data_IF_241223003874
#
_entry.id   IF_241223003874
#
_cell.length_a   1.000
_cell.length_b   1.000
_cell.length_c   1.000
_cell.angle_alpha   90.00
_cell.angle_beta   90.00
_cell.angle_gamma   90.00
#
_symmetry.space_group_name_H-M   'P 1'
#
loop_
_entity.id
_entity.type
_entity.pdbx_description
1 polymer ?
#
# COMPACT_ATOMS: atom_id res chain seq x y z
N UNK A 1 59.63 -42.21 40.41
CA UNK A 1 58.70 -41.14 40.70
C UNK A 1 59.35 -40.16 40.03
N UNK A 2 58.44 -39.93 39.36
CA UNK A 2 57.97 -38.48 38.82
C UNK A 2 56.42 -37.80 38.20
N UNK A 3 56.27 -37.37 38.99
CA UNK A 3 54.88 -37.22 39.01
C UNK A 3 54.46 -35.95 38.35
N UNK A 4 54.34 -35.85 36.72
CA UNK A 4 54.06 -34.80 36.25
C UNK A 4 52.61 -34.51 35.99
N UNK A 5 51.80 -33.43 36.56
CA UNK A 5 50.72 -32.76 36.17
C UNK A 5 49.50 -32.96 35.95
N UNK A 6 47.99 -33.26 36.62
CA UNK A 6 47.05 -33.18 36.95
C UNK A 6 46.88 -31.55 35.66
N UNK A 7 47.18 -30.85 35.26
CA UNK A 7 47.31 -29.30 34.78
C UNK A 7 46.59 -29.04 33.54
N UNK A 8 46.83 -30.28 32.45
CA UNK A 8 46.57 -30.45 30.97
C UNK A 8 45.30 -30.88 31.04
N UNK A 9 44.59 -31.46 31.61
CA UNK A 9 43.77 -32.04 31.25
C UNK A 9 42.26 -31.45 32.02
N UNK A 10 43.35 -30.39 33.17
CA UNK A 10 41.81 -29.87 33.28
C UNK A 10 41.30 -28.27 32.82
N UNK A 11 42.45 -28.24 32.12
CA UNK A 11 42.42 -26.51 31.07
C UNK A 11 41.76 -27.35 29.91
N UNK A 12 41.53 -28.25 29.43
CA UNK A 12 40.84 -28.79 28.26
C UNK A 12 39.54 -29.13 28.44
N UNK A 13 39.49 -29.41 29.58
CA UNK A 13 38.14 -29.53 29.89
C UNK A 13 37.36 -28.29 30.53
N UNK A 14 38.19 -26.82 30.52
CA UNK A 14 37.30 -25.86 30.82
C UNK A 14 36.93 -25.01 29.65
N UNK A 15 37.50 -25.69 28.75
CA UNK A 15 37.47 -24.75 27.14
C UNK A 15 36.22 -25.52 27.17
N UNK A 16 35.64 -26.62 27.33
CA UNK A 16 34.33 -27.42 27.01
C UNK A 16 33.51 -26.66 27.85
N UNK A 17 33.33 -25.43 28.51
CA UNK A 17 32.10 -24.87 29.31
C UNK A 17 31.65 -24.15 27.87
N UNK A 18 30.85 -24.74 27.31
CA UNK A 18 29.45 -24.50 26.55
C UNK A 18 29.99 -23.01 25.88
N UNK A 19 29.81 -23.85 24.33
CA UNK A 19 30.11 -22.78 23.54
C UNK A 19 28.21 -21.87 23.05
N UNK A 20 28.09 -21.63 24.26
CA UNK A 20 27.10 -20.75 24.43
C UNK A 20 26.38 -19.83 23.10
N UNK A 21 25.20 -20.15 22.28
CA UNK A 21 24.60 -18.66 21.44
C UNK A 21 25.57 -17.18 21.79
N UNK A 22 26.01 -16.51 20.96
CA UNK A 22 26.03 -14.81 21.68
C UNK A 22 24.74 -14.31 22.13
N UNK A 23 24.85 -13.88 23.16
CA UNK A 23 23.49 -13.08 23.83
C UNK A 23 22.82 -12.28 22.42
N UNK A 24 23.41 -11.80 21.83
CA UNK A 24 22.75 -10.91 20.39
C UNK A 24 22.03 -11.79 19.58
N UNK A 25 22.13 -12.71 19.77
CA UNK A 25 22.02 -13.94 18.85
C UNK A 25 20.17 -14.45 19.50
N UNK A 26 20.92 -14.25 20.84
CA UNK A 26 19.29 -15.12 21.57
C UNK A 26 18.18 -13.63 22.04
N UNK A 27 18.97 -12.56 21.93
CA UNK A 27 17.64 -11.98 21.95
C UNK A 27 16.99 -11.69 20.54
N UNK A 28 17.91 -11.67 19.71
CA UNK A 28 16.81 -11.39 18.31
C UNK A 28 16.19 -12.01 18.22
N UNK A 29 15.97 -13.84 18.56
CA UNK A 29 15.47 -15.14 18.67
C UNK A 29 14.24 -14.55 19.50
N UNK A 30 14.28 -14.11 20.29
CA UNK A 30 13.26 -13.89 21.41
C UNK A 30 12.71 -12.38 20.64
N UNK A 31 12.60 -11.66 20.03
CA UNK A 31 12.21 -10.72 19.43
C UNK A 31 11.68 -11.18 18.73
N UNK A 32 11.76 -12.14 17.68
CA UNK A 32 11.45 -12.98 16.74
C UNK A 32 10.30 -13.86 16.81
N UNK A 33 10.01 -14.65 18.05
CA UNK A 33 9.38 -15.50 18.54
C UNK A 33 7.95 -14.22 19.41
N UNK A 34 8.53 -13.21 19.96
CA UNK A 34 7.22 -12.10 20.12
C UNK A 34 6.43 -11.80 18.89
N UNK A 35 7.54 -11.53 17.75
CA UNK A 35 6.90 -11.28 16.47
C UNK A 35 5.78 -11.90 15.83
N UNK A 36 5.87 -13.10 15.91
CA UNK A 36 5.66 -14.63 15.54
C UNK A 36 4.05 -14.54 16.62
N UNK A 37 3.98 -14.92 17.92
CA UNK A 37 3.26 -14.61 19.27
C UNK A 37 2.08 -13.64 18.26
N UNK A 38 2.87 -12.43 18.54
CA UNK A 38 1.89 -11.27 17.77
C UNK A 38 1.06 -11.12 17.08
N UNK A 39 1.88 -11.64 15.54
CA UNK A 39 0.80 -12.21 14.28
C UNK A 39 0.39 -13.39 14.47
N UNK A 40 0.55 -14.26 15.40
CA UNK A 40 -0.62 -15.04 15.50
C UNK A 40 -1.87 -14.53 15.99
N UNK A 41 -1.51 -13.97 17.38
CA UNK A 41 -2.58 -13.38 17.80
C UNK A 41 -3.77 -12.38 16.86
N UNK A 42 -3.05 -11.32 16.14
CA UNK A 42 -3.65 -10.75 15.05
C UNK A 42 -4.31 -11.50 14.22
N UNK A 43 -3.85 -12.65 14.09
CA UNK A 43 -4.64 -13.17 12.63
C UNK A 43 -5.63 -14.18 13.06
N UNK A 44 -5.33 -14.38 14.85
CA UNK A 44 -6.54 -15.57 15.21
C UNK A 44 -8.16 -15.39 15.20
N UNK A 45 -8.68 -13.88 14.93
CA UNK A 45 -10.15 -13.81 15.02
C UNK A 45 -10.64 -13.47 13.32
N UNK A 46 -9.25 -14.15 12.21
CA UNK A 46 -9.70 -13.94 11.10
C UNK A 46 -9.32 -15.42 10.63
N UNK A 47 -8.86 -16.46 11.00
CA UNK A 47 -8.64 -17.80 11.10
C UNK A 47 -9.66 -18.42 11.74
N UNK A 48 -10.31 -17.94 12.78
CA UNK A 48 -10.64 -18.83 13.56
C UNK A 48 -12.46 -18.53 13.07
N UNK A 49 -12.88 -17.85 12.00
CA UNK A 49 -13.86 -17.62 11.35
C UNK A 49 -14.40 -18.89 10.78
N UNK A 50 -15.28 -19.73 11.40
CA UNK A 50 -15.85 -20.79 10.28
C UNK A 50 -15.82 -20.26 8.52
N UNK A 51 -15.67 -21.24 8.01
CA UNK A 51 -16.05 -21.41 6.42
C UNK A 51 -17.48 -20.74 6.03
N UNK A 52 -18.85 -21.27 7.06
CA UNK A 52 -20.49 -21.15 6.54
C UNK A 52 -20.04 -19.41 7.01
N UNK A 53 -19.30 -19.18 8.13
CA UNK A 53 -19.67 -17.43 8.28
C UNK A 53 -18.47 -16.54 7.98
N UNK A 54 -17.30 -16.76 7.16
CA UNK A 54 -16.84 -15.91 6.07
C UNK A 54 -17.55 -15.91 4.96
N UNK A 55 -18.24 -16.68 4.41
CA UNK A 55 -19.38 -16.68 3.48
C UNK A 55 -20.66 -15.91 3.62
N UNK A 56 -20.78 -15.56 4.55
CA UNK A 56 -21.77 -14.42 5.01
C UNK A 56 -21.46 -12.88 4.80
N UNK A 57 -19.91 -12.84 4.90
CA UNK A 57 -19.13 -11.57 4.49
C UNK A 57 -19.96 -10.79 3.74
N UNK A 58 -19.86 -9.76 3.34
CA UNK A 58 -20.38 -8.72 2.24
C UNK A 58 -18.87 -9.34 1.24
N UNK A 59 -19.12 -8.92 -0.41
CA UNK A 59 -18.56 -9.12 -1.14
C UNK A 59 -16.79 -8.14 -0.76
N UNK A 60 -16.97 -6.64 -0.64
CA UNK A 60 -16.02 -6.28 0.11
C UNK A 60 -15.21 -6.51 1.34
N UNK A 61 -15.51 -7.47 2.55
CA UNK A 61 -15.00 -7.34 3.52
C UNK A 61 -14.41 -8.98 3.25
N UNK A 62 -14.79 -9.37 1.96
CA UNK A 62 -14.06 -10.87 1.67
C UNK A 62 -13.01 -10.24 0.77
N UNK A 63 -12.91 -9.78 -0.09
CA UNK A 63 -11.87 -9.03 -0.62
C UNK A 63 -10.80 -8.62 0.01
N UNK A 64 -11.50 -7.91 0.85
CA UNK A 64 -10.43 -6.96 2.03
C UNK A 64 -9.42 -8.90 2.78
N UNK A 65 -10.12 -9.44 3.33
CA UNK A 65 -9.62 -10.62 3.99
C UNK A 65 -8.51 -11.25 3.39
N UNK A 66 -8.79 -11.69 1.43
CA UNK A 66 -8.47 -12.51 0.66
C UNK A 66 -7.04 -11.79 0.02
N UNK A 67 -7.20 -9.89 0.08
CA UNK A 67 -5.81 -9.14 -0.49
C UNK A 67 -5.22 -9.28 1.07
N UNK A 68 -5.47 -9.02 2.13
CA UNK A 68 -4.70 -9.30 3.80
C UNK A 68 -4.01 -10.74 3.57
N UNK A 69 -4.88 -12.11 3.50
CA UNK A 69 -4.11 -13.04 3.45
C UNK A 69 -3.15 -13.23 1.90
N UNK A 70 -2.99 -13.02 0.83
CA UNK A 70 -1.87 -12.77 0.49
C UNK A 70 -1.44 -12.00 1.00
N UNK A 71 -1.01 -10.71 1.27
CA UNK A 71 0.17 -9.82 2.05
C UNK A 71 1.00 -10.61 2.63
N UNK A 72 -0.12 -11.46 3.63
CA UNK A 72 0.01 -12.27 4.84
C UNK A 72 1.43 -13.24 4.79
N UNK A 73 0.77 -14.03 3.99
CA UNK A 73 1.59 -15.36 3.00
C UNK A 73 2.75 -14.91 2.42
N UNK A 74 3.09 -13.75 1.63
CA UNK A 74 4.15 -13.31 0.59
C UNK A 74 4.76 -12.72 1.74
N UNK A 75 4.64 -11.92 2.91
CA UNK A 75 5.17 -11.71 4.23
C UNK A 75 6.32 -12.44 4.84
N UNK A 76 5.07 -13.67 5.17
CA UNK A 76 5.50 -14.93 5.78
C UNK A 76 6.80 -15.57 4.39
N UNK A 77 6.35 -15.36 3.47
CA UNK A 77 7.57 -15.84 2.40
C UNK A 77 9.35 -15.34 2.02
N UNK A 78 8.67 -14.13 2.46
CA UNK A 78 10.31 -13.10 3.20
C UNK A 78 10.97 -13.71 3.88
N UNK A 79 10.18 -13.66 5.40
CA UNK A 79 10.83 -14.35 6.71
C UNK A 79 11.71 -15.40 6.46
N UNK A 80 11.27 -16.26 6.05
CA UNK A 80 11.39 -17.71 5.33
C UNK A 80 12.41 -17.65 4.63
N UNK A 81 12.64 -17.22 3.52
CA UNK A 81 13.65 -16.77 2.89
C UNK A 81 15.20 -16.08 3.66
N UNK A 82 14.69 -15.15 4.40
CA UNK A 82 15.89 -14.26 5.17
C UNK A 82 16.38 -15.91 6.14
N UNK A 83 15.27 -16.82 6.83
CA UNK A 83 16.11 -17.37 7.84
C UNK A 83 16.45 -18.49 7.44
N UNK A 84 16.08 -18.65 5.98
CA UNK A 84 17.25 -19.74 5.18
C UNK A 84 18.51 -19.19 4.77
N UNK A 85 18.80 -17.81 5.07
CA UNK A 85 20.07 -17.40 4.73
C UNK A 85 19.92 -16.45 3.13
N UNK A 86 18.82 -16.84 2.69
CA UNK A 86 18.89 -16.11 1.52
C UNK A 86 18.16 -14.54 1.48
N UNK A 87 19.24 -14.06 0.05
CA UNK A 87 18.28 -12.23 0.49
C UNK A 87 16.77 -12.34 -0.54
N UNK A 88 15.68 -12.23 0.38
CA UNK A 88 14.88 -12.41 -0.11
C UNK A 88 14.52 -11.33 -1.54
N UNK A 89 14.84 -9.95 -1.82
CA UNK A 89 14.84 -9.43 -2.68
C UNK A 89 15.33 -10.08 -4.27
N UNK A 90 16.49 -10.90 -3.94
CA UNK A 90 17.00 -12.30 -5.05
C UNK A 90 15.54 -12.81 -5.87
N UNK A 91 14.38 -13.00 -4.90
CA UNK A 91 13.21 -14.12 -5.73
C UNK A 91 12.86 -13.15 -6.30
N UNK A 92 12.72 -13.09 -7.85
CA UNK A 92 11.38 -12.45 -8.72
C UNK A 92 10.02 -12.54 -8.13
N UNK A 93 9.92 -14.06 -7.78
CA UNK A 93 8.60 -14.30 -7.76
C UNK A 93 7.80 -13.58 -6.61
N UNK A 94 8.67 -13.33 -5.62
CA UNK A 94 8.37 -13.23 -4.38
C UNK A 94 8.02 -11.14 -4.76
N UNK A 95 8.97 -10.91 -5.63
CA UNK A 95 8.81 -9.15 -5.88
C UNK A 95 7.50 -9.04 -6.83
N UNK A 96 7.16 -9.79 -8.04
CA UNK A 96 6.01 -10.08 -8.32
C UNK A 96 4.94 -10.07 -7.06
N UNK A 97 4.70 -11.12 -7.00
CA UNK A 97 3.44 -11.48 -5.67
C UNK A 97 3.33 -9.94 -4.96
N UNK A 98 4.30 -9.41 -4.42
CA UNK A 98 3.88 -7.97 -3.73
C UNK A 98 3.68 -7.29 -4.39
N UNK A 99 4.25 -7.11 -5.98
CA UNK A 99 3.54 -5.71 -6.44
C UNK A 99 1.97 -6.27 -7.00
N UNK A 100 1.85 -7.39 -7.03
CA UNK A 100 0.42 -7.40 -7.54
C UNK A 100 -0.08 -7.68 -6.06
N UNK A 101 -0.04 -8.06 -5.05
CA UNK A 101 -0.57 -7.56 -3.60
C UNK A 101 -1.03 -6.04 -3.63
N UNK A 102 -0.25 -5.50 -3.55
CA UNK A 102 -0.29 -3.61 -3.95
C UNK A 102 -1.29 -3.42 -4.53
N UNK A 103 -0.94 -3.60 -6.53
CA UNK A 103 -2.02 -3.14 -7.52
C UNK A 103 -3.56 -3.41 -6.95
N UNK A 104 -3.81 -5.01 -6.18
CA UNK A 104 -4.97 -4.88 -5.32
C UNK A 104 -5.36 -4.52 -4.18
N UNK A 105 -4.94 -3.75 -3.55
CA UNK A 105 -4.87 -2.95 -2.11
C UNK A 105 -5.05 -1.51 -2.48
N UNK A 106 -4.58 -1.35 -3.51
CA UNK A 106 -4.88 0.21 -4.32
C UNK A 106 -6.27 0.25 -5.19
N UNK A 107 -6.90 -0.84 -5.69
CA UNK A 107 -7.71 -1.43 -6.10
C UNK A 107 -9.24 -1.27 -5.65
N UNK A 108 -8.78 -2.36 -4.25
CA UNK A 108 -9.71 -2.18 -2.70
C UNK A 108 -10.02 -0.41 -2.45
N UNK A 109 -8.99 -0.45 -1.99
CA UNK A 109 -9.09 1.82 -1.74
C UNK A 109 -9.91 2.32 -2.81
N UNK A 110 -9.93 2.10 -4.23
CA UNK A 110 -10.59 2.64 -5.22
C UNK A 110 -12.07 2.64 -4.97
N UNK A 111 -12.34 1.88 -4.90
CA UNK A 111 -13.60 1.19 -4.57
C UNK A 111 -14.26 1.71 -3.22
N UNK A 112 -13.83 1.61 -2.04
CA UNK A 112 -14.21 2.38 -0.94
C UNK A 112 -14.25 3.87 -0.99
N UNK A 113 -12.97 4.36 -1.54
CA UNK A 113 -13.20 5.87 -1.82
C UNK A 113 -14.68 6.46 -2.62
N UNK A 114 -14.82 5.29 -3.79
CA UNK A 114 -15.82 5.79 -4.79
C UNK A 114 -17.61 5.92 -4.07
N UNK A 115 -17.34 5.33 -2.58
CA UNK A 115 -18.44 5.36 -1.69
C UNK A 115 -18.36 6.50 -1.54
N UNK A 116 -17.30 7.20 -0.87
CA UNK A 116 -17.44 8.60 -0.09
C UNK A 116 -17.03 9.67 -0.73
N UNK A 117 -17.56 9.88 -2.16
CA UNK A 117 -17.02 11.03 -3.23
C UNK A 117 -18.78 11.47 -3.08
N UNK A 118 -18.65 12.93 -2.63
CA UNK A 118 -19.78 13.69 -2.84
C UNK A 118 -20.65 13.64 -4.17
N UNK A 119 -21.92 12.91 -4.46
CA UNK A 119 -22.68 12.80 -5.79
C UNK A 119 -22.78 13.99 -6.06
N UNK A 120 -22.50 13.86 -6.95
CA UNK A 120 -22.53 15.54 -9.03
C UNK A 120 -24.25 15.41 -8.61
N UNK A 121 -24.88 16.18 -8.32
CA UNK A 121 -26.02 16.45 -8.60
C UNK A 121 -26.10 17.09 -10.19
N UNK A 122 -26.51 15.69 -10.84
CA UNK A 122 -26.85 15.67 -12.49
C UNK A 122 -28.01 16.81 -12.82
N UNK A 123 -29.01 16.60 -12.15
CA UNK A 123 -29.94 18.29 -12.73
C UNK A 123 -29.35 19.14 -12.47
N UNK A 124 -28.80 20.10 -11.61
CA UNK A 124 -27.67 20.84 -11.28
C UNK A 124 -27.14 21.20 -12.36
N UNK A 125 -25.80 20.23 -12.60
CA UNK A 125 -25.02 19.97 -13.77
C UNK A 125 -25.74 20.29 -15.57
N UNK A 126 -26.79 19.47 -15.37
CA UNK A 126 -27.82 19.79 -16.58
C UNK A 126 -28.31 21.10 -16.70
N UNK A 127 -28.48 21.42 -15.79
CA UNK A 127 -29.29 22.85 -15.88
C UNK A 127 -27.62 23.84 -15.90
N UNK A 128 -26.72 23.96 -15.43
CA UNK A 128 -25.39 24.62 -15.50
C UNK A 128 -25.45 24.72 -16.95
N UNK A 129 -24.84 23.49 -17.62
CA UNK A 129 -24.84 23.22 -19.05
C UNK A 129 -25.50 23.58 -20.13
N UNK A 130 -26.39 23.56 -19.64
CA UNK A 130 -27.72 24.18 -20.85
C UNK A 130 -27.68 25.75 -20.87
N UNK A 131 -27.62 26.10 -19.65
CA UNK A 131 -27.75 28.02 -19.60
C UNK A 131 -26.68 28.45 -19.96
N UNK A 132 -24.90 27.84 -19.58
CA UNK A 132 -23.64 28.15 -20.21
C UNK A 132 -24.12 28.20 -21.83
N UNK A 133 -24.72 27.29 -22.62
CA UNK A 133 -24.73 26.96 -23.61
C UNK A 133 -25.90 27.60 -24.51
N UNK A 134 -27.41 28.64 -23.64
CA UNK A 134 -28.22 29.35 -23.36
C UNK A 134 -27.06 30.64 -24.31
N UNK A 135 -27.61 30.90 -25.30
CA UNK A 135 -27.75 32.12 -25.78
C UNK A 135 -29.17 33.04 -25.96
N UNK A 136 -29.17 33.96 -25.39
CA UNK A 136 -30.18 34.66 -25.73
C UNK A 136 -30.58 35.40 -27.20
N UNK A 137 -31.55 34.83 -27.51
CA UNK A 137 -31.98 35.29 -28.97
C UNK A 137 -31.61 37.05 -28.87
N UNK A 138 -30.53 37.56 -29.76
CA UNK A 138 -30.67 39.47 -30.21
C UNK A 138 -29.22 39.57 -28.92
N UNK A 139 -28.80 38.73 -28.08
CA UNK A 139 -27.66 39.70 -27.54
C UNK A 139 -26.39 38.53 -28.18
N UNK A 140 -26.44 37.77 -29.21
CA UNK A 140 -25.43 37.65 -30.37
C UNK A 140 -25.35 38.78 -31.17
N UNK A 141 -26.57 39.12 -31.72
CA UNK A 141 -26.91 39.96 -32.27
C UNK A 141 -26.11 41.24 -32.03
N UNK A 142 -26.05 41.96 -30.83
CA UNK A 142 -25.81 42.81 -30.25
C UNK A 142 -24.29 43.30 -29.91
N UNK A 143 -23.68 41.86 -29.65
CA UNK A 143 -22.34 41.08 -29.12
C UNK A 143 -21.84 41.71 -30.85
N UNK A 144 -22.29 40.94 -31.95
CA UNK A 144 -21.81 41.09 -33.25
C UNK A 144 -22.13 42.83 -33.65
N UNK A 145 -22.87 43.63 -33.55
CA UNK A 145 -22.92 45.03 -33.88
C UNK A 145 -22.45 45.55 -33.00
N UNK A 146 -21.94 45.27 -31.43
CA UNK A 146 -21.07 46.04 -30.90
C UNK A 146 -19.76 45.95 -31.46
N UNK A 147 -19.45 44.72 -32.25
CA UNK A 147 -17.99 44.47 -32.78
C UNK A 147 -17.69 45.22 -34.20
N UNK A 148 -18.77 45.22 -34.47
CA UNK A 148 -19.26 46.38 -36.02
C UNK A 148 -19.03 47.58 -36.01
N UNK A 149 -19.29 48.22 -34.63
CA UNK A 149 -19.37 49.67 -34.66
C UNK A 149 -17.71 50.02 -34.08
N UNK A 150 -16.58 49.23 -33.67
CA UNK A 150 -15.38 49.19 -33.53
C UNK A 150 -14.70 49.47 -34.67
N UNK A 151 -15.04 50.65 -35.72
CA UNK A 151 -14.10 51.06 -36.23
C UNK A 151 -12.45 51.13 -36.49
N UNK A 152 -12.07 50.30 -37.39
CA UNK A 152 -10.59 50.07 -37.68
C UNK A 152 -9.69 50.97 -37.84
N UNK A 153 -10.63 52.34 -38.13
CA UNK A 153 -10.05 53.94 -38.42
C UNK A 153 -9.28 54.57 -37.15
N UNK A 154 -9.78 54.11 -35.81
CA UNK A 154 -9.31 54.74 -34.77
C UNK A 154 -7.46 54.00 -34.28
N UNK A 155 -7.30 52.79 -34.73
CA UNK A 155 -6.17 52.14 -34.73
C UNK A 155 -5.03 52.42 -35.35
N UNK A 156 -5.41 53.87 -36.32
CA UNK A 156 -4.16 54.28 -37.23
C UNK A 156 -3.75 55.59 -37.48
N UNK A 157 -4.54 56.18 -36.47
CA UNK A 157 -4.26 57.95 -36.02
C UNK A 157 -2.76 58.20 -35.08
N UNK A 158 -2.47 57.39 -34.60
CA UNK A 158 -1.68 57.27 -33.50
C UNK A 158 0.03 57.22 -34.03
N UNK A 159 0.29 57.17 -35.13
CA UNK A 159 1.61 57.13 -36.12
C UNK A 159 1.55 58.14 -37.15
N UNK A 160 1.74 59.54 -36.65
CA UNK A 160 2.04 60.69 -37.39
C UNK A 160 1.93 62.14 -37.52
N UNK A 161 2.18 62.25 -35.79
CA UNK A 161 3.19 63.47 -35.88
C UNK A 161 4.08 63.71 -34.23
#
# INVERSE_FOLDING_TARGET
MTEAAPSEAANEAENSAKKTLPMECIQRLQKFDEALTSLELALAPILNVGFDDHLKRTALELVEVDVMTMFVMNSLGWCLAAQRGKDPKDSVQLADELRRTKQYVDRVKSIETRKSVPGLNTRIAKAFVRNALWEVPGKRARLEESLQDLDPSVAEQEVGN
#
